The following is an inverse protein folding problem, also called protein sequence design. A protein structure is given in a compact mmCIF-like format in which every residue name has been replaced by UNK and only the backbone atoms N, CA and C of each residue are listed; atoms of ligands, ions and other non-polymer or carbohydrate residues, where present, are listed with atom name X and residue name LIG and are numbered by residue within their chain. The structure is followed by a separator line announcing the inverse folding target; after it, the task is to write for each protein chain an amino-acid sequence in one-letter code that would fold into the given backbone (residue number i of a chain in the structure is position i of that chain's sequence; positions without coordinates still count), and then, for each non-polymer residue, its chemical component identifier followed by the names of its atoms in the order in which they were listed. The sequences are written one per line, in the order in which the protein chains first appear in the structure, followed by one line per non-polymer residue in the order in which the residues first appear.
data_IF_358592066415
#
_entry.id   IF_358592066415
#
_cell.length_a   1.000
_cell.length_b   1.000
_cell.length_c   1.000
_cell.angle_alpha   90.00
_cell.angle_beta   90.00
_cell.angle_gamma   90.00
#
_symmetry.space_group_name_H-M   'P 1'
#
loop_
_entity.id
_entity.type
_entity.pdbx_description
1 polymer ?
#
# COMPACT_ATOMS: atom_id res chain seq x y z
N UNK A 1 2.05 -24.98 9.51
CA UNK A 1 3.24 -25.73 7.90
C UNK A 1 3.16 -25.66 6.76
N UNK A 2 3.47 -24.01 6.07
CA UNK A 2 2.90 -23.00 4.93
C UNK A 2 4.23 -22.84 4.58
N UNK A 3 5.10 -22.53 5.56
CA UNK A 3 6.53 -22.00 4.78
C UNK A 3 7.55 -22.68 3.77
N UNK A 4 7.32 -23.85 3.84
CA UNK A 4 8.19 -24.37 2.03
C UNK A 4 7.52 -24.04 1.19
N UNK A 5 6.31 -24.09 1.31
CA UNK A 5 4.90 -24.05 0.11
C UNK A 5 5.27 -22.80 -0.45
N UNK A 6 5.00 -21.75 0.49
CA UNK A 6 5.30 -19.77 0.19
C UNK A 6 6.64 -19.75 -0.26
N UNK A 7 7.56 -20.61 0.24
CA UNK A 7 8.75 -20.06 0.09
C UNK A 7 9.40 -20.50 -1.61
N UNK A 8 8.80 -21.99 -2.00
CA UNK A 8 8.87 -22.45 -3.65
C UNK A 8 8.28 -21.88 -4.56
N UNK A 9 7.48 -21.07 -3.71
CA UNK A 9 6.27 -19.79 -4.59
C UNK A 9 7.06 -18.72 -4.90
N UNK A 10 7.47 -18.21 -3.88
CA UNK A 10 8.48 -16.97 -3.61
C UNK A 10 9.70 -17.54 -5.36
N UNK A 11 10.28 -17.83 -4.74
CA UNK A 11 11.35 -18.71 -5.81
C UNK A 11 11.15 -18.83 -7.22
N UNK A 12 9.89 -19.22 -7.20
CA UNK A 12 9.15 -18.73 -8.86
C UNK A 12 8.89 -17.71 -9.09
N UNK A 13 8.95 -16.96 -8.12
CA UNK A 13 7.85 -15.42 -8.61
C UNK A 13 9.18 -14.57 -8.84
N UNK A 14 9.85 -14.91 -7.76
CA UNK A 14 11.80 -14.27 -8.08
C UNK A 14 12.53 -14.32 -9.51
N UNK A 15 12.17 -16.16 -9.52
CA UNK A 15 13.03 -16.04 -11.44
C UNK A 15 12.17 -15.53 -12.62
N UNK A 16 10.69 -15.39 -12.67
CA UNK A 16 10.18 -14.53 -13.37
C UNK A 16 9.97 -12.94 -13.18
N UNK A 17 9.73 -12.51 -12.22
CA UNK A 17 10.25 -11.15 -11.77
C UNK A 17 11.75 -10.55 -12.70
N UNK A 18 12.93 -11.57 -12.22
CA UNK A 18 14.27 -11.37 -12.68
C UNK A 18 14.15 -11.39 -14.05
N UNK A 19 13.52 -11.84 -14.68
CA UNK A 19 13.19 -11.57 -16.47
C UNK A 19 12.66 -10.84 -16.65
N UNK A 20 11.99 -9.91 -16.19
CA UNK A 20 11.00 -9.39 -16.65
C UNK A 20 12.09 -7.89 -16.17
N UNK A 21 12.57 -7.95 -15.37
CA UNK A 21 13.57 -6.35 -14.64
C UNK A 21 14.82 -6.89 -15.76
N UNK A 22 15.42 -7.95 -16.19
CA UNK A 22 16.35 -8.03 -17.06
C UNK A 22 16.41 -7.67 -18.52
N UNK A 23 14.50 -7.45 -18.79
CA UNK A 23 14.11 -6.95 -20.64
C UNK A 23 14.34 -5.28 -20.37
N UNK A 24 14.20 -4.84 -19.55
CA UNK A 24 14.12 -3.43 -19.24
C UNK A 24 15.74 -2.95 -19.15
N UNK A 25 15.95 -1.61 -19.80
CA UNK A 25 17.30 -1.02 -19.71
C UNK A 25 17.65 0.19 -19.03
N UNK A 26 16.35 0.18 -18.11
CA UNK A 26 16.54 0.97 -16.99
C UNK A 26 16.07 0.03 -15.82
N UNK A 27 17.00 0.63 -14.54
CA UNK A 27 16.80 0.10 -13.04
C UNK A 27 16.06 0.22 -12.05
N UNK A 28 15.56 1.92 -12.86
CA UNK A 28 14.63 2.65 -11.81
C UNK A 28 13.26 2.07 -12.14
N UNK A 29 13.02 0.69 -13.14
CA UNK A 29 11.58 0.44 -13.82
C UNK A 29 10.72 -0.32 -12.41
N UNK A 30 9.15 -0.17 -12.66
CA UNK A 30 8.98 -0.92 -11.34
C UNK A 30 8.81 -2.76 -11.67
N UNK A 31 9.36 -3.08 -12.73
CA UNK A 31 9.51 -4.91 -12.83
C UNK A 31 10.70 -4.74 -11.74
N UNK A 32 11.73 -3.93 -11.45
CA UNK A 32 12.97 -4.28 -10.54
C UNK A 32 12.38 -3.85 -8.98
N UNK A 33 12.06 -2.75 -9.19
CA UNK A 33 11.35 -2.36 -7.70
C UNK A 33 10.52 -3.89 -7.27
N UNK A 34 9.73 -4.29 -8.12
CA UNK A 34 9.03 -6.08 -7.90
C UNK A 34 9.82 -6.87 -7.51
N UNK A 35 10.80 -7.13 -8.22
CA UNK A 35 11.51 -8.27 -8.28
C UNK A 35 12.76 -7.99 -6.88
N UNK A 36 13.18 -6.43 -6.70
CA UNK A 36 14.02 -6.52 -5.04
C UNK A 36 12.55 -6.87 -3.94
N UNK A 37 11.12 -6.60 -4.10
CA UNK A 37 10.71 -6.62 -3.29
C UNK A 37 10.29 -8.17 -2.58
N UNK A 38 9.81 -8.87 -4.09
CA UNK A 38 10.16 -10.45 -3.60
C UNK A 38 11.69 -10.91 -2.84
N UNK A 39 12.57 -10.33 -3.56
CA UNK A 39 14.12 -10.94 -2.72
C UNK A 39 14.02 -10.55 -1.69
N UNK A 40 13.60 -9.32 -1.14
CA UNK A 40 13.79 -9.10 0.05
C UNK A 40 12.94 -10.15 1.00
N UNK A 41 11.63 -9.99 0.38
CA UNK A 41 10.96 -11.39 1.44
C UNK A 41 11.45 -12.73 1.37
N UNK A 42 11.61 -13.00 0.37
CA UNK A 42 12.32 -14.10 0.33
C UNK A 42 13.51 -14.15 1.50
N UNK A 43 14.30 -13.86 1.51
CA UNK A 43 15.36 -13.46 2.59
C UNK A 43 14.68 -12.70 4.01
N UNK A 44 14.06 -12.30 4.40
CA UNK A 44 13.13 -12.32 5.57
C UNK A 44 12.44 -13.21 6.03
N UNK A 45 11.89 -14.04 5.30
CA UNK A 45 11.39 -15.77 5.33
C UNK A 45 12.26 -16.94 5.66
N UNK A 46 13.46 -16.54 5.05
CA UNK A 46 14.59 -17.50 5.32
C UNK A 46 15.28 -17.14 6.65
N UNK A 47 15.67 -16.36 6.84
CA UNK A 47 16.28 -16.09 8.00
C UNK A 47 15.24 -15.66 9.69
N UNK A 48 14.10 -16.30 8.96
CA UNK A 48 12.86 -16.00 10.12
C UNK A 48 12.84 -14.72 10.72
N UNK A 49 13.10 -13.74 9.82
CA UNK A 49 12.86 -12.33 10.86
C UNK A 49 11.46 -11.92 10.01
N UNK A 50 10.27 -11.85 11.81
CA UNK A 50 8.76 -11.52 11.31
C UNK A 50 8.75 -10.33 10.93
N UNK A 51 8.64 -9.33 9.42
CA UNK A 51 8.12 -8.27 9.35
C UNK A 51 6.99 -7.68 9.96
N UNK A 52 6.30 -8.20 10.52
CA UNK A 52 5.20 -7.96 11.00
C UNK A 52 5.63 -7.11 12.59
N UNK A 53 6.38 -7.60 13.29
CA UNK A 53 6.89 -7.72 14.51
C UNK A 53 8.34 -6.51 14.76
N UNK A 54 8.93 -6.70 13.54
CA UNK A 54 10.45 -6.00 13.84
C UNK A 54 10.80 -4.87 12.69
N UNK A 55 10.02 -4.12 12.34
CA UNK A 55 10.02 -3.18 11.50
C UNK A 55 8.80 -2.54 11.36
N UNK A 56 8.89 -1.32 11.85
CA UNK A 56 7.40 -0.54 11.95
C UNK A 56 7.39 0.21 11.12
N UNK A 57 9.20 0.93 10.16
CA UNK A 57 9.00 1.49 8.83
C UNK A 57 8.95 0.70 7.41
N UNK A 58 8.73 -0.66 7.67
CA UNK A 58 8.27 -1.07 6.56
C UNK A 58 7.31 -1.21 5.58
N UNK A 59 7.01 -1.27 4.60
CA UNK A 59 5.78 -1.22 3.91
C UNK A 59 5.28 -2.81 3.69
N UNK A 60 4.28 -3.33 3.97
CA UNK A 60 3.63 -4.82 3.34
C UNK A 60 2.42 -5.25 3.39
N UNK A 61 2.78 -5.29 1.67
CA UNK A 61 1.38 -6.10 1.13
C UNK A 61 0.95 -7.46 1.70
N UNK A 62 -0.33 -7.47 2.33
CA UNK A 62 -0.56 -8.42 2.61
C UNK A 62 -2.20 -9.36 2.10
N UNK A 63 -1.95 -10.15 1.46
CA UNK A 63 -3.15 -10.51 0.76
C UNK A 63 -4.17 -11.74 1.93
N UNK A 64 -5.51 -10.82 2.29
CA UNK A 64 -6.47 -11.35 3.19
C UNK A 64 -6.81 -12.95 2.85
N UNK A 65 -7.17 -13.88 3.49
CA UNK A 65 -8.12 -14.65 3.49
C UNK A 65 -9.02 -14.85 2.00
N UNK A 66 -9.69 -13.91 2.12
CA UNK A 66 -10.47 -13.57 0.94
C UNK A 66 -9.79 -13.06 -0.59
N UNK A 67 -8.89 -12.94 -0.34
CA UNK A 67 -8.03 -12.29 -1.81
C UNK A 67 -7.46 -11.08 -2.12
N UNK A 68 -7.88 -9.76 -0.94
CA UNK A 68 -8.11 -8.34 -0.83
C UNK A 68 -6.54 -8.46 -0.72
N UNK A 69 -6.08 -7.39 -1.14
CA UNK A 69 -4.69 -6.57 -1.24
C UNK A 69 -4.50 -5.60 -0.11
N UNK A 70 -3.46 -5.58 0.58
CA UNK A 70 -4.18 -5.08 2.31
C UNK A 70 -2.73 -4.43 2.47
N UNK A 71 -2.54 -3.08 2.51
CA UNK A 71 -1.38 -2.02 2.82
C UNK A 71 -0.75 -2.05 4.02
N UNK A 72 -0.13 -2.55 4.62
CA UNK A 72 0.52 -2.37 6.16
C UNK A 72 1.57 -1.27 6.16
N UNK A 73 1.45 -0.69 7.13
CA UNK A 73 2.78 0.51 7.65
C UNK A 73 2.43 0.16 8.86
N UNK A 74 3.28 0.19 10.32
CA UNK A 74 3.21 0.77 11.53
C UNK A 74 1.67 0.57 12.66
N UNK A 75 0.51 -0.12 11.68
CA UNK A 75 -0.66 0.55 11.63
C UNK A 75 -2.10 -0.52 11.13
N UNK A 76 -3.07 0.15 11.39
CA UNK A 76 -4.30 -0.49 10.76
C UNK A 76 -4.03 -1.02 9.65
N UNK A 77 -4.20 -1.91 8.93
CA UNK A 77 -4.43 -2.38 7.24
C UNK A 77 -4.86 -1.75 6.37
N UNK A 78 -4.93 -0.86 5.06
CA UNK A 78 -5.70 -0.58 4.10
C UNK A 78 -5.73 -1.21 2.93
N UNK A 79 -6.91 -0.86 2.68
CA UNK A 79 -7.49 -2.22 1.02
C UNK A 79 -6.75 -1.21 0.20
N UNK A 80 -6.00 -2.14 -0.97
CA UNK A 80 -5.45 -1.61 -2.08
C UNK A 80 -6.34 -2.72 -2.94
N UNK A 81 -7.54 -2.03 -3.50
CA UNK A 81 -8.86 -2.60 -4.21
C UNK A 81 -8.94 -2.08 -5.72
N UNK A 82 -7.87 -1.29 -6.04
CA UNK A 82 -7.83 -0.73 -6.77
C UNK A 82 -7.02 -1.68 -8.28
N UNK A 83 -7.27 -1.17 -9.67
CA UNK A 83 -6.60 -2.29 -10.98
C UNK A 83 -5.49 -2.28 -10.82
N UNK A 84 -4.49 -1.11 -10.58
CA UNK A 84 -3.29 -1.17 -10.91
C UNK A 84 -2.33 -1.82 -10.68
N UNK A 85 -2.18 -1.83 -9.04
CA UNK A 85 -0.99 -3.20 -8.61
C UNK A 85 -1.58 -4.31 -9.07
N UNK A 86 -2.69 -5.08 -8.95
CA UNK A 86 -3.09 -6.17 -9.83
C UNK A 86 -2.71 -5.94 -10.90
N UNK A 87 -3.21 -5.25 -11.82
CA UNK A 87 -2.16 -5.57 -12.92
C UNK A 87 -1.20 -5.31 -13.36
N UNK A 88 -0.45 -5.11 -12.48
CA UNK A 88 1.60 -4.78 -12.14
C UNK A 88 1.64 -6.32 -11.76
N UNK A 89 1.18 -6.94 -11.17
CA UNK A 89 1.43 -8.33 -10.34
C UNK A 89 1.09 -9.69 -11.85
N UNK A 90 -0.39 -9.03 -12.39
CA UNK A 90 -0.74 -9.92 -13.00
C UNK A 90 0.10 -9.87 -14.60
N UNK A 91 0.61 -8.59 -14.61
CA UNK A 91 1.15 -8.80 -16.38
C UNK A 91 3.02 -9.09 -15.86
N UNK A 92 3.39 -9.01 -14.71
CA UNK A 92 4.54 -9.51 -14.50
C UNK A 92 4.38 -11.25 -14.29
N UNK A 93 3.31 -11.54 -14.83
CA UNK A 93 2.79 -13.35 -14.20
C UNK A 93 3.41 -13.96 -12.67
N UNK A 94 2.72 -12.66 -11.87
CA UNK A 94 2.89 -12.89 -10.58
C UNK A 94 1.55 -13.13 -10.07
N UNK A 95 1.11 -14.36 -9.39
CA UNK A 95 -0.06 -14.37 -8.83
C UNK A 95 0.12 -14.37 -7.12
N UNK A 96 -1.08 -13.45 -6.55
CA UNK A 96 -1.47 -12.91 -5.12
C UNK A 96 -1.86 -13.88 -4.14
N UNK A 97 -1.52 -15.01 -3.88
CA UNK A 97 -2.15 -15.50 -3.00
C UNK A 97 -2.61 -15.23 -2.09
N UNK A 98 -3.50 -15.83 -1.19
CA UNK A 98 -4.22 -15.41 0.07
C UNK A 98 -3.61 -15.97 1.00
N UNK A 99 -3.03 -14.83 2.61
CA UNK A 99 -2.08 -15.26 3.50
C UNK A 99 -0.75 -15.12 2.96
N UNK A 100 -0.35 -14.62 1.53
CA UNK A 100 0.96 -14.33 1.30
C UNK A 100 1.07 -12.74 1.96
N UNK A 101 2.30 -12.50 2.37
CA UNK A 101 3.14 -10.90 2.92
C UNK A 101 4.28 -10.90 1.57
N UNK A 102 4.07 -9.35 1.40
CA UNK A 102 5.25 -9.18 0.58
C UNK A 102 5.79 -7.89 1.19
N UNK A 103 6.86 -7.75 1.49
CA UNK A 103 8.16 -6.45 1.83
C UNK A 103 8.14 -5.61 0.15
N UNK A 104 7.39 -4.51 0.69
CA UNK A 104 7.41 -4.02 -0.64
C UNK A 104 8.51 -2.94 -0.38
N UNK A 105 9.76 -2.62 -1.80
CA UNK A 105 10.54 -1.55 -2.23
C UNK A 105 9.54 -0.31 -1.77
N UNK A 106 10.23 0.63 -1.75
CA UNK A 106 9.86 2.39 -1.57
C UNK A 106 8.78 2.88 -2.84
N UNK A 107 9.62 2.64 -4.34
CA UNK A 107 9.18 2.54 -5.19
C UNK A 107 7.56 1.99 -5.29
N UNK A 108 7.50 1.01 -4.95
CA UNK A 108 6.62 -0.04 -5.04
C UNK A 108 5.54 0.59 -4.42
N UNK A 109 5.97 0.23 -2.62
CA UNK A 109 5.08 1.28 -1.45
C UNK A 109 4.69 2.47 -2.17
N UNK A 110 5.18 3.19 -2.76
CA UNK A 110 4.88 4.72 -2.88
C UNK A 110 3.21 4.56 -3.79
N UNK A 111 3.60 3.55 -5.30
CA UNK A 111 2.27 3.49 -6.21
C UNK A 111 1.35 3.04 -5.58
N UNK A 112 1.92 2.21 -4.41
CA UNK A 112 0.60 1.19 -3.41
C UNK A 112 -0.07 2.51 -2.66
N UNK A 113 0.34 2.95 -1.85
CA UNK A 113 -0.34 4.52 -1.19
C UNK A 113 -1.06 5.56 -2.04
N UNK A 114 -0.74 5.48 -2.83
CA UNK A 114 -1.20 6.74 -4.05
C UNK A 114 -2.31 5.91 -4.29
N UNK A 115 -2.64 4.83 -4.46
CA UNK A 115 -3.27 4.04 -5.24
C UNK A 115 -4.50 3.91 -3.88
N UNK A 116 -4.44 3.37 -2.60
CA UNK A 116 -4.85 3.45 -1.56
C UNK A 116 -5.56 4.79 -1.03
N UNK A 117 -4.92 5.67 -1.36
CA UNK A 117 -5.09 7.36 -1.23
C UNK A 117 -6.68 7.79 -2.43
N UNK A 118 -6.43 7.23 -3.58
CA UNK A 118 -7.93 7.54 -4.46
C UNK A 118 -8.53 6.83 -4.06
N UNK A 119 -8.14 5.02 -3.84
CA UNK A 119 -9.67 4.59 -3.21
C UNK A 119 -10.36 4.69 -1.87
N UNK A 120 -9.43 5.46 -1.06
CA UNK A 120 -10.40 5.85 0.47
C UNK A 120 -10.98 7.76 0.33
N UNK A 121 -10.59 8.66 -1.19
CA UNK A 121 -11.10 9.70 -1.55
C UNK A 121 -12.55 8.97 -2.33
N UNK A 122 -12.24 8.23 -2.95
CA UNK A 122 -13.39 8.03 -3.82
C UNK A 122 -14.68 6.87 -2.65
N UNK A 123 -14.19 6.45 -1.69
CA UNK A 123 -15.50 6.01 -0.69
C UNK A 123 -15.51 6.80 0.16
N UNK A 124 -14.78 8.06 0.38
CA UNK A 124 -15.43 8.81 1.60
C UNK A 124 -16.48 9.69 0.00
N UNK A 125 -16.10 9.59 -0.66
CA UNK A 125 -17.03 10.62 -1.58
C UNK A 125 -18.33 9.95 -1.80
N UNK A 126 -18.33 8.91 -1.93
CA UNK A 126 -19.40 7.88 -1.81
C UNK A 126 -19.98 7.66 -0.62
N UNK A 127 -19.60 8.00 0.35
CA UNK A 127 -20.31 8.05 1.97
C UNK A 127 -20.96 9.56 2.25
N UNK A 128 -20.11 10.10 1.39
CA UNK A 128 -20.67 11.70 1.56
C UNK A 128 -22.08 11.86 0.44
N UNK A 129 -21.67 11.50 -0.47
CA UNK A 129 -22.93 11.46 -1.28
C UNK A 129 -24.28 10.92 -0.49
N UNK A 130 -24.00 9.68 0.21
CA UNK A 130 -25.01 9.03 0.55
C UNK A 130 -25.58 9.65 2.29
N UNK A 131 -24.32 10.41 2.68
CA UNK A 131 -25.06 11.49 3.88
C UNK A 131 -25.89 12.55 3.28
N UNK A 132 -25.89 12.98 2.04
CA UNK A 132 -26.66 13.92 1.37
C UNK A 132 -27.53 13.49 1.37
N UNK A 133 -27.90 12.50 0.56
CA UNK A 133 -28.98 11.84 0.45
C UNK A 133 -29.87 11.62 1.30
N UNK A 134 -29.61 11.00 2.50
CA UNK A 134 -29.58 10.99 3.81
C UNK A 134 -30.88 11.89 4.39
N UNK A 135 -30.10 12.89 4.16
CA UNK A 135 -30.62 14.27 5.09
C UNK A 135 -31.47 14.91 4.02
N UNK A 136 -31.34 14.75 2.74
CA UNK A 136 -32.55 14.64 1.95
C UNK A 136 -33.54 14.29 2.55
N UNK A 137 -33.46 12.85 2.59
CA UNK A 137 -34.75 11.70 3.11
C UNK A 137 -35.33 12.14 4.12
N UNK A 138 -34.13 13.01 5.02
CA UNK A 138 -34.50 13.47 6.54
C UNK A 138 -35.79 14.65 6.47
N UNK A 139 -34.86 15.49 5.88
CA UNK A 139 -35.92 16.84 5.41
C UNK A 139 -37.34 16.87 4.95
N UNK A 140 -37.37 15.61 3.89
CA UNK A 140 -38.43 15.10 3.73
C UNK A 140 -39.38 14.98 4.39
N UNK A 141 -38.77 14.05 5.26
CA UNK A 141 -39.21 13.20 6.47
C UNK A 141 -39.88 14.23 7.12
N UNK A 142 -39.45 15.40 7.59
CA UNK A 142 -39.82 16.08 9.07
C UNK A 142 -41.11 16.76 9.57
N UNK A 143 -41.92 15.12 10.04
CA UNK A 143 -42.69 15.56 11.46
C UNK A 143 -41.38 14.40 12.23
N UNK A 144 -40.80 15.42 13.23
CA UNK A 144 -39.72 14.50 14.31
C UNK A 144 -38.86 13.03 13.63
N UNK A 145 -37.75 13.16 13.61
CA UNK A 145 -36.77 11.95 13.49
C UNK A 145 -36.87 10.89 14.37
N UNK A 146 -37.08 9.59 14.37
CA UNK A 146 -36.63 8.75 14.90
C UNK A 146 -35.23 8.36 15.49
N UNK A 147 -34.70 8.37 17.07
CA UNK A 147 -33.29 8.17 17.21
C UNK A 147 -32.45 7.46 16.47
N UNK A 148 -32.92 6.04 15.93
CA UNK A 148 -31.98 5.25 14.87
C UNK A 148 -31.57 5.84 13.90
N UNK A 149 -31.68 6.68 13.32
CA UNK A 149 -31.29 7.64 12.17
C UNK A 149 -30.23 8.80 12.84
N UNK A 150 -30.11 9.18 13.98
CA UNK A 150 -29.24 10.14 14.42
C UNK A 150 -27.99 9.41 14.81
N UNK A 151 -28.35 8.07 15.36
CA UNK A 151 -26.68 6.98 15.75
C UNK A 151 -26.64 6.28 14.60
N UNK A 152 -27.41 6.08 13.68
CA UNK A 152 -26.88 6.51 12.19
C UNK A 152 -25.71 7.14 11.94
N UNK A 153 -26.12 8.33 11.78
CA UNK A 153 -25.26 9.30 11.59
C UNK A 153 -24.51 9.62 11.81
N UNK A 154 -24.56 9.25 13.15
CA UNK A 154 -23.46 9.85 14.24
C UNK A 154 -21.95 8.22 13.74
N UNK A 155 -22.20 7.24 13.72
CA UNK A 155 -21.57 5.70 12.91
C UNK A 155 -20.94 6.58 12.18
N UNK A 156 -21.08 7.24 11.29
CA UNK A 156 -21.33 7.46 9.77
C UNK A 156 -19.81 8.37 9.98
N UNK A 157 -20.11 9.98 10.52
CA UNK A 157 -19.00 11.01 11.08
C UNK A 157 -17.76 10.15 11.51
N UNK A 158 -18.31 8.86 12.81
CA UNK A 158 -16.95 8.63 13.35
C UNK A 158 -16.21 7.91 12.21
N UNK A 159 -16.51 7.18 11.43
CA UNK A 159 -16.14 6.56 10.50
C UNK A 159 -15.22 7.17 9.49
N UNK A 160 -16.19 8.48 9.17
CA UNK A 160 -15.02 9.51 8.16
C UNK A 160 -13.63 10.26 9.06
N UNK A 161 -13.91 10.27 10.23
CA UNK A 161 -12.92 11.04 10.65
C UNK A 161 -11.46 10.29 10.78
N UNK A 162 -12.36 8.50 11.10
CA UNK A 162 -11.21 7.98 11.28
C UNK A 162 -10.56 8.06 9.86
N UNK A 163 -10.87 7.43 8.92
CA UNK A 163 -10.66 7.47 7.33
C UNK A 163 -9.60 9.23 6.74
N UNK A 164 -10.34 10.31 7.60
CA UNK A 164 -9.64 11.32 7.64
C UNK A 164 -7.56 11.27 8.09
N UNK A 165 -7.97 11.13 9.65
CA UNK A 165 -6.78 10.63 10.18
C UNK A 165 -5.95 9.37 9.33
N UNK A 166 -6.16 8.02 8.78
CA UNK A 166 -5.47 7.41 7.93
C UNK A 166 -5.15 7.70 6.94
N UNK A 167 -5.60 9.04 6.14
CA UNK A 167 -4.96 9.72 5.03
C UNK A 167 -4.05 10.52 5.29
N UNK A 168 -3.74 10.86 6.57
CA UNK A 168 -2.89 11.60 6.67
C UNK A 168 -1.83 11.04 7.11
N UNK A 169 -1.50 9.62 7.89
CA UNK A 169 -1.15 8.78 8.08
C UNK A 169 -0.20 8.62 6.87
N UNK A 170 -1.00 7.84 5.81
CA UNK A 170 -1.16 7.02 4.19
C UNK A 170 0.14 8.69 3.96
N UNK A 171 -0.34 9.91 3.37
CA UNK A 171 0.25 11.13 2.91
C UNK A 171 1.68 10.95 3.80
N UNK A 172 1.93 11.10 5.14
CA UNK A 172 3.07 11.24 5.65
C UNK A 172 4.17 9.87 5.12
N UNK A 173 3.86 8.88 5.39
CA UNK A 173 4.34 7.62 4.57
C UNK A 173 4.70 8.07 3.42
N UNK A 174 3.88 8.39 2.65
CA UNK A 174 4.87 8.86 1.60
C UNK A 174 5.65 9.48 1.15
N UNK A 175 5.58 11.18 2.06
CA UNK A 175 6.81 11.86 2.10
C UNK A 175 7.51 11.20 2.64
N UNK A 176 7.90 9.96 3.58
CA UNK A 176 8.87 9.19 3.77
C UNK A 176 9.26 8.27 2.89
N UNK A 177 8.52 7.83 1.98
CA UNK A 177 9.24 6.65 1.14
C UNK A 177 9.66 7.48 -0.03
N UNK A 178 9.52 9.00 -0.57
CA UNK A 178 10.27 9.49 -1.53
C UNK A 178 11.57 10.22 -0.60
N UNK A 179 11.84 10.47 0.40
CA UNK A 179 12.83 10.81 1.24
C UNK A 179 14.27 9.36 1.04
N UNK A 180 13.35 8.13 1.00
CA UNK A 180 14.55 7.19 1.10
C UNK A 180 14.63 6.60 -0.18
N UNK A 181 14.02 6.98 -1.31
CA UNK A 181 14.31 7.09 -2.94
C UNK A 181 15.07 8.03 -3.11
N UNK A 182 15.21 9.16 -2.96
CA UNK A 182 15.84 10.24 -3.14
C UNK A 182 17.59 9.96 -2.28
N UNK A 183 17.38 9.39 -1.50
CA UNK A 183 18.77 8.28 -0.22
C UNK A 183 19.48 7.33 -1.25
N UNK A 184 19.02 6.84 -1.85
CA UNK A 184 18.84 5.43 -2.62
C UNK A 184 19.35 5.82 -3.69
N UNK A 185 19.07 6.81 -4.65
CA UNK A 185 19.80 7.67 -5.58
C UNK A 185 21.15 8.46 -5.43
N UNK A 186 21.40 9.31 -4.46
CA UNK A 186 22.12 9.69 -4.20
C UNK A 186 23.46 8.75 -3.94
N UNK A 187 23.04 7.64 -3.13
CA UNK A 187 24.04 6.30 -3.13
C UNK A 187 24.38 5.50 -3.98
N UNK A 188 23.44 5.60 -5.43
CA UNK A 188 23.76 4.82 -6.28
C UNK A 188 25.03 5.72 -7.36
N UNK A 189 24.56 6.93 -7.19
CA UNK A 189 25.16 8.17 -8.32
C UNK A 189 26.11 8.71 -7.48
N UNK A 190 27.24 8.53 -6.46
CA UNK A 190 28.41 9.16 -5.62
C UNK A 190 28.67 10.74 -6.50
N UNK A 191 28.94 10.27 -7.75
CA UNK A 191 29.14 11.93 -8.16
C UNK A 191 28.86 13.00 -9.24
N UNK A 192 27.43 13.29 -8.24
CA UNK A 192 27.02 14.56 -8.64
C UNK A 192 27.45 15.73 -7.36
N UNK A 193 28.36 16.45 -8.58
CA UNK A 193 29.01 17.60 -7.72
C UNK A 193 28.24 18.88 -7.38
N UNK A 194 27.12 18.99 -7.11
CA UNK A 194 26.02 20.01 -6.83
C UNK A 194 25.79 19.98 -5.00
N UNK A 195 26.20 19.15 -3.87
CA UNK A 195 26.30 19.17 -2.58
C UNK A 195 27.55 20.12 -1.87
N UNK A 196 28.61 20.39 -2.75
CA UNK A 196 29.75 21.24 -2.04
C UNK A 196 29.28 22.74 -2.56
N UNK A 197 28.03 23.08 -1.45
CA UNK A 197 27.98 24.86 -1.87
C UNK A 197 27.13 25.63 -1.29
N UNK A 198 27.05 24.68 0.69
CA UNK A 198 26.43 25.52 1.58
C UNK A 198 27.37 25.77 2.87
N UNK A 199 28.08 25.06 3.11
CA UNK A 199 28.90 25.10 4.11
C UNK A 199 30.41 25.59 4.18
N UNK A 200 30.65 27.29 3.38
CA UNK A 200 32.06 28.12 3.96
C UNK A 200 31.57 29.17 4.19
#
# INVERSE_FOLDING_TARGET
MEAPRLLAILAKQIDVARRLAAREDDPDTLSHALFQSLRVTYLAITTGLDPRKEVQHLFILAVSHTGEALLLQGGQPVPINSPYLASLFWTAGIELLPGQMLLLEPELAKDAIEEALGGLALEQALADRERCRRRERLDDALSLPPQEDLDALREAEERSTLLWDRKIELLAASLVADEYLERARALMNPDDPETEMEAA
#
